data_IF_425048406408
#
_entry.id   IF_425048406408
#
_cell.length_a   1.000
_cell.length_b   1.000
_cell.length_c   1.000
_cell.angle_alpha   90.00
_cell.angle_beta   90.00
_cell.angle_gamma   90.00
#
_symmetry.space_group_name_H-M   'P 1'
#
loop_
_entity.id
_entity.type
_entity.pdbx_description
1 polymer ?
#
# COMPACT_ATOMS: atom_id res chain seq x y z
N UNK A 1 -0.04 12.00 -4.75
CA UNK A 1 1.26 11.16 -5.23
C UNK A 1 1.19 10.46 -3.99
N UNK A 2 1.72 8.98 -5.07
CA UNK A 2 2.01 7.64 -3.67
C UNK A 2 3.31 7.97 -3.04
N UNK A 3 3.55 7.72 -1.50
CA UNK A 3 4.82 7.85 -0.85
C UNK A 3 5.18 6.69 -0.38
N UNK A 4 4.41 5.72 0.05
CA UNK A 4 4.48 4.40 0.76
C UNK A 4 2.61 3.38 0.63
N UNK A 5 3.28 2.12 0.43
CA UNK A 5 1.85 1.37 0.29
C UNK A 5 2.78 0.36 1.12
N UNK A 6 1.99 -0.21 1.69
CA UNK A 6 2.09 -1.47 2.53
C UNK A 6 0.67 -2.54 2.50
N UNK A 7 1.67 -3.74 2.87
CA UNK A 7 0.45 -4.97 2.49
C UNK A 7 0.77 -6.00 3.45
N UNK A 8 0.14 -6.71 4.17
CA UNK A 8 0.00 -7.66 4.78
C UNK A 8 -1.03 -9.20 4.71
N UNK A 9 -0.54 -10.33 4.57
CA UNK A 9 -1.41 -11.65 4.25
C UNK A 9 -2.40 -11.03 2.92
N UNK A 10 -1.50 -11.04 1.82
CA UNK A 10 -2.17 -11.55 0.59
C UNK A 10 -1.11 -11.98 -0.55
N UNK A 11 -2.44 -12.85 -1.13
CA UNK A 11 -2.16 -13.65 -2.23
C UNK A 11 -0.59 -14.64 -1.59
N UNK A 12 0.20 -14.05 -2.60
CA UNK A 12 1.50 -14.85 -2.15
C UNK A 12 2.25 -13.90 -1.05
N UNK A 13 2.05 -13.09 -0.39
CA UNK A 13 3.28 -12.03 0.44
C UNK A 13 2.14 -12.54 2.05
N UNK A 14 2.36 -13.28 2.54
CA UNK A 14 2.30 -13.82 4.00
C UNK A 14 2.67 -12.77 5.14
N UNK A 15 4.05 -11.95 4.62
CA UNK A 15 4.47 -11.22 6.04
C UNK A 15 4.26 -9.74 5.15
N UNK A 16 4.12 -9.08 5.89
CA UNK A 16 4.40 -7.19 5.63
C UNK A 16 5.34 -7.08 4.80
N UNK A 17 4.80 -6.85 3.60
CA UNK A 17 5.92 -6.01 2.21
C UNK A 17 5.12 -4.04 2.36
N UNK A 18 6.33 -3.76 2.03
CA UNK A 18 6.42 -2.02 1.76
C UNK A 18 6.64 -1.88 0.41
N UNK A 19 6.16 -0.82 -0.04
CA UNK A 19 6.93 -0.47 -1.20
C UNK A 19 6.40 1.23 -0.83
N UNK A 20 7.71 2.08 -0.73
CA UNK A 20 8.45 2.98 -0.57
C UNK A 20 9.20 4.04 -1.52
N UNK A 21 7.94 5.05 -1.83
CA UNK A 21 8.87 6.22 -2.94
C UNK A 21 9.49 7.11 -2.09
N UNK A 22 9.59 7.16 -0.96
CA UNK A 22 10.17 8.79 -0.74
C UNK A 22 11.29 8.22 -0.94
N UNK A 23 12.67 9.25 -1.46
CA UNK A 23 14.17 9.32 -1.76
C UNK A 23 14.89 8.83 -0.86
N UNK A 24 15.58 8.07 -0.47
CA UNK A 24 16.33 7.30 0.75
C UNK A 24 17.37 8.79 0.94
N UNK A 25 18.05 9.05 -0.27
CA UNK A 25 19.30 10.21 -0.16
C UNK A 25 18.95 11.21 -1.39
N UNK A 26 19.77 12.28 -1.44
CA UNK A 26 19.47 13.33 -2.82
C UNK A 26 20.59 12.59 -3.89
N UNK A 27 20.33 12.98 -5.36
CA UNK A 27 20.65 12.66 -6.13
C UNK A 27 20.22 13.50 -7.24
N UNK A 28 21.27 14.56 -7.69
CA UNK A 28 21.02 15.91 -8.78
C UNK A 28 20.32 15.26 -10.04
N UNK A 29 20.72 13.94 -10.18
CA UNK A 29 20.40 13.35 -11.42
C UNK A 29 19.31 12.80 -11.57
N UNK A 30 18.50 12.80 -10.16
CA UNK A 30 17.35 11.32 -10.08
C UNK A 30 16.10 12.37 -10.29
N UNK A 31 15.52 11.95 -11.09
CA UNK A 31 14.02 12.65 -10.88
C UNK A 31 13.49 12.31 -9.33
N UNK A 32 13.48 13.86 -8.72
CA UNK A 32 12.75 13.53 -7.55
C UNK A 32 11.68 14.98 -7.80
N UNK A 33 10.80 14.40 -6.42
CA UNK A 33 9.67 15.69 -6.37
C UNK A 33 9.68 16.01 -4.66
N UNK A 34 9.53 17.19 -4.27
CA UNK A 34 9.20 17.43 -2.93
C UNK A 34 8.12 16.94 -2.54
N UNK A 35 7.84 16.46 -1.59
CA UNK A 35 6.70 15.93 -0.66
C UNK A 35 5.88 17.37 0.25
N UNK A 36 5.11 17.95 -0.43
CA UNK A 36 4.62 19.28 0.50
C UNK A 36 4.29 19.12 2.21
N UNK A 37 4.81 20.13 3.36
CA UNK A 37 4.77 19.85 4.11
C UNK A 37 5.48 18.88 4.85
N UNK A 38 6.15 17.84 4.61
CA UNK A 38 6.76 17.08 5.31
C UNK A 38 8.30 17.06 5.37
N UNK A 39 9.11 17.64 4.17
CA UNK A 39 10.64 17.68 3.74
C UNK A 39 11.10 16.63 3.56
N UNK A 40 10.28 15.77 3.07
CA UNK A 40 10.96 14.34 2.13
C UNK A 40 10.98 14.88 0.53
N UNK A 41 11.70 14.27 0.02
CA UNK A 41 11.23 14.27 -1.36
C UNK A 41 11.13 12.78 -2.19
N UNK A 42 10.69 12.73 -2.83
CA UNK A 42 10.12 11.26 -3.64
C UNK A 42 10.38 11.21 -5.21
N UNK A 43 10.55 9.93 -5.45
CA UNK A 43 10.94 9.32 -6.77
C UNK A 43 9.36 9.34 -7.69
N UNK A 44 9.08 9.76 -8.93
CA UNK A 44 8.19 9.52 -9.36
C UNK A 44 7.90 7.79 -10.27
N UNK A 45 9.09 7.00 -10.18
CA UNK A 45 9.34 5.99 -10.34
C UNK A 45 10.22 5.28 -9.84
N UNK A 46 9.65 3.66 -9.13
CA UNK A 46 10.43 2.57 -9.03
C UNK A 46 10.45 1.70 -9.65
N UNK A 47 11.12 0.52 -9.56
CA UNK A 47 11.31 -0.75 -9.75
C UNK A 47 11.10 -2.02 -8.95
N UNK A 48 9.95 -3.12 -9.25
CA UNK A 48 10.15 -4.47 -8.30
C UNK A 48 10.77 -5.25 -9.11
N UNK A 49 12.05 -5.45 -8.32
CA UNK A 49 13.19 -6.90 -9.08
C UNK A 49 12.78 -8.25 -7.59
N UNK A 50 12.81 -9.07 -8.37
CA UNK A 50 13.11 -10.28 -7.69
C UNK A 50 12.92 -11.58 -8.79
N UNK A 51 12.78 -12.90 -8.46
CA UNK A 51 12.74 -13.99 -9.39
C UNK A 51 11.34 -14.16 -9.13
N UNK A 52 11.32 -14.96 -10.64
CA UNK A 52 9.95 -15.64 -10.82
C UNK A 52 8.97 -16.36 -9.95
N UNK A 53 7.82 -15.98 -9.43
CA UNK A 53 6.92 -16.41 -8.79
C UNK A 53 7.38 -16.10 -6.86
N UNK A 54 7.98 -14.86 -6.96
CA UNK A 54 8.56 -14.16 -5.72
C UNK A 54 7.73 -13.17 -5.61
N UNK A 55 6.35 -13.06 -5.84
CA UNK A 55 5.15 -12.37 -5.50
C UNK A 55 5.08 -10.73 -5.72
N UNK A 56 6.07 -10.77 -6.34
CA UNK A 56 6.26 -8.72 -7.69
C UNK A 56 4.66 -8.53 -8.08
N UNK A 57 4.09 -9.19 -9.08
CA UNK A 57 3.14 -9.22 -9.03
C UNK A 57 1.84 -9.42 -7.93
N UNK A 58 1.87 -9.40 -7.44
CA UNK A 58 0.68 -9.79 -6.08
C UNK A 58 0.98 -8.52 -5.50
N UNK A 59 2.17 -7.75 -5.34
CA UNK A 59 2.55 -6.13 -4.54
C UNK A 59 1.46 -5.48 -5.57
N UNK A 60 1.60 -5.26 -6.79
CA UNK A 60 0.64 -4.65 -7.81
C UNK A 60 -0.58 -4.94 -7.74
N UNK A 61 -1.41 -6.13 -7.56
CA UNK A 61 -2.27 -6.69 -7.57
C UNK A 61 -2.89 -6.28 -5.80
N UNK A 62 -2.16 -6.40 -4.46
CA UNK A 62 -2.76 -5.73 -3.67
C UNK A 62 -3.23 -4.19 -3.52
N UNK A 63 -2.34 -3.69 -4.28
CA UNK A 63 -2.62 -2.20 -4.18
C UNK A 63 -3.90 -2.05 -5.17
N UNK A 64 -4.07 -2.91 -6.44
CA UNK A 64 -5.17 -2.64 -6.75
C UNK A 64 -6.30 -2.89 -6.37
N UNK A 65 -6.58 -4.09 -5.02
CA UNK A 65 -7.21 -5.01 -4.55
C UNK A 65 -7.88 -3.75 -3.65
N UNK A 66 -6.37 -2.64 -2.65
CA UNK A 66 -6.91 -1.92 -1.76
C UNK A 66 -7.35 -0.71 -2.76
N UNK A 67 -7.49 -0.18 -3.41
CA UNK A 67 -8.08 0.84 -4.06
C UNK A 67 -9.38 0.67 -4.23
N UNK A 68 -9.76 -0.60 -5.10
CA UNK A 68 -10.93 -0.98 -5.34
C UNK A 68 -12.13 -1.53 -4.25
N UNK A 69 -10.97 -2.16 -2.64
CA UNK A 69 -12.03 -1.61 -1.50
C UNK A 69 -12.24 -0.46 -1.00
N UNK A 70 -11.07 0.44 -1.02
CA UNK A 70 -11.46 1.74 -0.65
C UNK A 70 -12.94 2.27 -1.22
N UNK A 71 -12.77 2.34 -3.25
CA UNK A 71 -14.21 2.76 -4.14
C UNK A 71 -15.37 2.27 -3.61
N UNK A 72 -15.20 0.72 -3.72
CA UNK A 72 -16.68 0.03 -3.98
C UNK A 72 -16.82 -0.58 -2.57
N UNK A 73 -16.14 -0.67 -1.35
CA UNK A 73 -16.72 -1.38 -0.57
C UNK A 73 -18.40 -1.07 0.26
N UNK A 74 -18.23 0.10 0.25
CA UNK A 74 -19.66 0.41 0.77
C UNK A 74 -21.05 0.08 -0.26
N UNK A 75 -20.47 -0.12 -1.50
CA UNK A 75 -21.49 -0.19 -2.29
C UNK A 75 -21.85 -2.07 -3.16
N UNK A 76 -21.00 -2.74 -2.63
CA UNK A 76 -20.83 -3.52 -3.05
C UNK A 76 -20.86 -4.86 -2.37
N UNK A 77 -20.42 -5.06 -1.07
CA UNK A 77 -19.82 -5.84 -0.09
C UNK A 77 -21.18 -5.93 1.03
N UNK A 78 -21.49 -7.25 0.76
CA UNK A 78 -22.50 -7.70 1.49
C UNK A 78 -22.22 -7.58 3.16
N UNK A 79 -23.16 -6.87 3.75
CA UNK A 79 -22.55 -6.42 5.14
C UNK A 79 -22.86 -7.82 6.38
N UNK A 80 -23.09 -8.93 5.55
CA UNK A 80 -22.88 -9.98 6.04
C UNK A 80 -22.24 -11.49 5.38
N UNK A 81 -21.97 -10.96 4.23
CA UNK A 81 -21.02 -11.63 3.82
C UNK A 81 -19.41 -11.49 4.00
N UNK A 82 -18.86 -10.32 4.99
CA UNK A 82 -17.47 -10.26 5.33
C UNK A 82 -16.85 -9.74 4.21
N UNK A 83 -15.25 -9.36 4.06
CA UNK A 83 -14.70 -8.43 3.08
C UNK A 83 -13.94 -9.86 2.33
N UNK A 84 -14.19 -9.43 1.02
CA UNK A 84 -14.10 -10.05 -0.23
C UNK A 84 -12.40 -10.19 -0.49
N UNK A 85 -11.24 -11.12 0.47
CA UNK A 85 -9.75 -11.64 0.53
C UNK A 85 -9.16 -12.12 -0.07
N UNK A 86 -8.12 -12.43 -0.42
CA UNK A 86 -7.47 -13.29 -0.71
C UNK A 86 -6.25 -13.84 0.22
N UNK A 87 -6.57 -13.92 1.31
CA UNK A 87 -5.04 -14.05 2.22
C UNK A 87 -4.10 -14.82 1.58
N UNK A 88 -2.72 -15.13 2.56
CA UNK A 88 -1.78 -16.33 2.44
C UNK A 88 -2.15 -17.65 2.51
N UNK A 89 -2.26 -18.51 1.36
CA UNK A 89 -3.22 -19.60 1.70
C UNK A 89 -2.05 -20.80 2.13
N UNK A 90 -1.19 -20.63 2.43
CA UNK A 90 0.02 -21.82 2.96
C UNK A 90 0.50 -21.54 4.56
N UNK A 91 -0.64 -20.88 5.34
CA UNK A 91 -0.71 -20.56 7.05
C UNK A 91 -1.59 -21.54 7.42
N UNK A 92 -1.88 -21.97 8.67
CA UNK A 92 -3.04 -22.55 8.66
C UNK A 92 -3.77 -21.90 9.59
N UNK A 93 -3.83 -20.52 9.60
CA UNK A 93 -4.75 -19.89 10.02
C UNK A 93 -5.43 -18.48 9.09
N UNK A 94 -5.02 -18.78 7.88
CA UNK A 94 -5.27 -18.10 6.95
C UNK A 94 -6.81 -16.72 6.37
N UNK A 95 -8.02 -18.00 7.04
CA UNK A 95 -9.55 -17.42 7.45
C UNK A 95 -9.08 -16.49 8.67
N UNK A 96 -8.68 -16.46 9.92
CA UNK A 96 -9.07 -15.54 10.53
C UNK A 96 -7.71 -14.78 10.66
N UNK A 97 -6.60 -14.76 10.46
CA UNK A 97 -5.66 -13.34 9.89
C UNK A 97 -5.88 -12.57 8.91
N UNK A 98 -5.86 -11.32 9.88
CA UNK A 98 -6.48 -10.29 9.12
C UNK A 98 -5.66 -9.95 7.85
N UNK A 99 -6.31 -9.35 6.54
CA UNK A 99 -5.15 -8.95 5.74
C UNK A 99 -5.16 -7.69 5.43
N UNK A 100 -4.01 -6.74 5.95
CA UNK A 100 -3.72 -5.01 6.25
C UNK A 100 -3.48 -4.63 5.01
N UNK A 101 -3.76 -3.61 4.94
CA UNK A 101 -3.40 -2.25 3.86
C UNK A 101 -3.61 -1.35 4.06
N UNK A 102 -2.40 -0.27 3.73
CA UNK A 102 -1.75 0.79 4.54
C UNK A 102 -1.30 1.66 3.18
N UNK A 103 -2.30 2.92 2.70
CA UNK A 103 -1.31 3.73 2.08
C UNK A 103 -1.07 5.20 2.49
N UNK A 104 0.55 5.59 2.13
CA UNK A 104 0.43 7.12 2.62
C UNK A 104 0.52 7.59 1.06
N UNK A 105 -0.68 8.84 1.11
CA UNK A 105 -0.54 9.84 0.00
C UNK A 105 -0.06 11.37 0.25
N UNK A 106 0.41 11.69 -0.87
CA UNK A 106 0.17 13.47 -0.68
C UNK A 106 -0.72 14.16 -0.96
N UNK A 107 -1.51 14.94 -1.35
CA UNK A 107 -2.50 15.24 -2.64
C UNK A 107 -2.12 17.05 -2.59
N UNK A 108 -1.87 17.51 -3.58
CA UNK A 108 -2.08 19.12 -3.67
C UNK A 108 -3.18 19.37 -3.34
N UNK A 109 -3.21 20.53 -2.14
CA UNK A 109 -4.52 20.98 -1.62
C UNK A 109 -4.85 21.26 -0.31
N UNK A 110 -4.15 20.01 0.26
CA UNK A 110 -4.31 19.44 1.94
C UNK A 110 -3.47 20.18 2.75
N UNK A 111 -3.34 21.21 2.65
CA UNK A 111 -2.56 21.38 4.39
C UNK A 111 -2.53 21.05 5.74
N UNK A 112 -1.48 19.89 5.42
CA UNK A 112 -1.40 18.62 6.49
C UNK A 112 -2.53 18.04 7.34
N UNK A 113 -3.99 17.48 6.92
CA UNK A 113 -4.72 16.74 8.32
C UNK A 113 -3.58 16.15 8.79
N UNK A 114 -2.65 16.09 9.45
CA UNK A 114 -2.35 15.05 10.90
C UNK A 114 -3.10 14.99 11.39
N UNK A 115 -4.11 13.86 11.14
CA UNK A 115 -5.10 12.92 11.83
C UNK A 115 -4.44 12.42 13.38
N UNK A 116 -4.17 13.12 14.19
CA UNK A 116 -4.07 12.98 15.61
C UNK A 116 -4.90 12.03 16.28
N UNK A 117 -4.82 10.95 15.85
CA UNK A 117 -5.99 9.73 16.62
C UNK A 117 -5.37 10.23 18.28
N UNK A 118 -5.78 11.53 18.79
CA UNK A 118 -6.05 11.29 20.76
C UNK A 118 -6.74 10.91 21.03
N UNK A 119 -6.39 9.74 21.71
CA UNK A 119 -7.51 8.88 22.68
C UNK A 119 -7.37 9.80 24.22
#
# INVERSE_FOLDING_TARGET
MLLRFQVTNHASLRAEQELSFIAADRHPERAEAEVPGSGHRTVPVLAIYGTNASGKSNVIDALGWMCTAVLSSFRRWDPSGGVPRRPFALRGDAASHPSSFAVDAAYPGGGGATGGYDR
#
